data_IF_535643936609
#
_entry.id   IF_535643936609
#
_cell.length_a   1.000
_cell.length_b   1.000
_cell.length_c   1.000
_cell.angle_alpha   90.00
_cell.angle_beta   90.00
_cell.angle_gamma   90.00
#
_symmetry.space_group_name_H-M   'P 1'
#
loop_
_entity.id
_entity.type
_entity.pdbx_description
1 polymer ?
#
# COMPACT_ATOMS: atom_id res chain seq x y z
N UNK A 1 -42.63 55.55 29.37
CA UNK A 1 -42.03 54.27 30.35
C UNK A 1 -41.04 53.48 28.82
N UNK A 2 -40.06 54.01 29.43
CA UNK A 2 -38.52 53.56 28.28
C UNK A 2 -38.41 52.21 29.15
N UNK A 3 -37.93 51.52 28.57
CA UNK A 3 -37.16 50.34 29.04
C UNK A 3 -35.76 50.13 28.33
N UNK A 4 -34.97 50.32 29.64
CA UNK A 4 -33.44 50.61 28.75
C UNK A 4 -33.22 49.10 28.23
N UNK A 5 -33.18 48.89 27.32
CA UNK A 5 -31.86 47.68 27.17
C UNK A 5 -30.27 47.62 27.48
N UNK A 6 -30.03 46.89 28.23
CA UNK A 6 -28.59 46.66 28.91
C UNK A 6 -28.17 45.56 27.92
N UNK A 7 -27.34 46.32 26.91
CA UNK A 7 -25.99 46.10 26.45
C UNK A 7 -25.07 45.28 26.94
N UNK A 8 -25.15 43.99 27.11
CA UNK A 8 -23.84 42.99 27.31
C UNK A 8 -22.54 43.18 26.68
N UNK A 9 -21.40 43.41 27.08
CA UNK A 9 -20.26 43.63 26.24
C UNK A 9 -20.08 42.30 26.08
N UNK A 10 -20.03 42.53 24.26
CA UNK A 10 -19.31 41.85 23.44
C UNK A 10 -17.69 41.36 24.26
N UNK A 11 -17.68 39.86 24.95
CA UNK A 11 -16.42 39.22 25.11
C UNK A 11 -15.25 39.38 24.22
N UNK A 12 -14.30 39.85 24.61
CA UNK A 12 -13.01 39.54 23.40
C UNK A 12 -12.98 38.23 23.22
N UNK A 13 -12.68 37.70 22.00
CA UNK A 13 -12.24 36.63 21.75
C UNK A 13 -10.94 36.08 22.62
N UNK A 14 -10.54 35.47 23.63
CA UNK A 14 -9.08 35.44 23.63
C UNK A 14 -8.26 34.54 22.91
N UNK A 15 -7.46 35.36 22.46
CA UNK A 15 -6.07 34.66 21.62
C UNK A 15 -5.43 33.44 22.39
N UNK A 16 -6.36 32.51 21.88
CA UNK A 16 -5.79 31.53 22.27
C UNK A 16 -4.04 31.00 21.47
N UNK A 17 -2.73 31.35 21.90
CA UNK A 17 -2.00 31.10 21.72
C UNK A 17 -1.67 29.78 21.36
N UNK A 18 -2.31 29.00 20.22
CA UNK A 18 -2.66 27.63 20.32
C UNK A 18 -0.95 27.45 19.55
N UNK A 19 -0.19 26.90 20.73
CA UNK A 19 1.27 25.98 20.12
C UNK A 19 0.82 24.89 18.99
N UNK A 20 1.55 25.18 17.69
CA UNK A 20 1.31 24.67 16.15
C UNK A 20 0.89 23.12 16.82
N UNK A 21 0.08 22.39 16.37
CA UNK A 21 0.42 21.00 16.52
C UNK A 21 0.57 20.32 15.58
N UNK A 22 1.23 21.17 14.62
CA UNK A 22 2.42 20.90 13.32
C UNK A 22 3.55 20.55 13.48
N UNK A 23 4.09 21.10 14.16
CA UNK A 23 5.22 20.93 15.18
C UNK A 23 5.90 19.63 15.51
N UNK A 24 4.97 19.10 16.17
CA UNK A 24 4.80 17.66 17.18
C UNK A 24 5.03 16.85 15.61
N UNK A 25 3.61 16.62 15.06
CA UNK A 25 3.71 15.92 13.67
C UNK A 25 5.02 15.87 13.04
N UNK A 26 5.72 16.86 12.60
CA UNK A 26 6.79 16.81 11.49
C UNK A 26 8.15 16.23 12.41
N UNK A 27 8.27 16.74 13.98
CA UNK A 27 9.12 15.97 14.80
C UNK A 27 8.64 14.42 14.57
N UNK A 28 8.15 14.30 15.28
CA UNK A 28 7.83 12.39 14.69
C UNK A 28 7.77 11.91 13.39
N UNK A 29 7.16 12.21 12.12
CA UNK A 29 7.56 11.96 11.10
C UNK A 29 9.08 11.90 10.50
N UNK A 30 10.03 13.25 11.06
CA UNK A 30 11.45 13.11 11.16
C UNK A 30 12.43 11.87 11.87
N UNK A 31 11.64 11.83 12.79
CA UNK A 31 12.41 10.90 14.09
C UNK A 31 12.31 9.48 13.49
N UNK A 32 10.63 8.93 12.81
CA UNK A 32 10.82 7.90 12.32
C UNK A 32 11.37 7.91 11.08
N UNK A 33 11.60 8.98 10.02
CA UNK A 33 12.45 8.56 9.02
C UNK A 33 14.41 8.50 9.64
N UNK A 34 14.52 9.36 10.20
CA UNK A 34 16.11 9.03 10.99
C UNK A 34 16.18 7.48 11.19
N UNK A 35 15.15 7.07 11.94
CA UNK A 35 15.48 5.90 12.56
C UNK A 35 15.40 4.57 11.63
N UNK A 36 14.58 4.78 10.36
CA UNK A 36 14.26 4.00 9.16
C UNK A 36 16.03 4.23 8.42
N UNK A 37 16.68 5.58 8.25
CA UNK A 37 17.37 5.63 7.83
C UNK A 37 18.49 4.86 8.38
N UNK A 38 18.88 4.98 9.49
CA UNK A 38 19.95 4.00 10.38
C UNK A 38 19.59 2.78 10.63
N UNK A 39 18.51 2.30 10.21
CA UNK A 39 18.56 0.69 10.30
C UNK A 39 19.25 -0.17 9.86
N UNK A 40 19.50 0.23 8.63
CA UNK A 40 20.98 -1.41 8.03
C UNK A 40 21.90 -0.91 8.25
N UNK A 41 22.29 -0.13 9.21
CA UNK A 41 23.90 -0.09 9.73
C UNK A 41 23.77 -0.98 11.64
N UNK A 42 22.62 -0.83 12.26
CA UNK A 42 22.45 -1.94 13.51
C UNK A 42 22.02 -3.05 13.18
N UNK A 43 21.13 -4.06 12.02
CA UNK A 43 21.31 -4.61 11.84
C UNK A 43 22.06 -5.59 10.53
N UNK A 44 21.75 -7.36 10.92
CA UNK A 44 22.71 -7.66 10.15
C UNK A 44 21.80 -7.77 8.57
N UNK A 45 22.81 -7.99 7.38
CA UNK A 45 22.07 -8.50 5.87
C UNK A 45 21.20 -9.51 5.68
N UNK A 46 20.78 -10.04 6.32
CA UNK A 46 19.67 -11.12 6.20
C UNK A 46 18.40 -9.96 6.64
N UNK A 47 18.03 -9.65 7.97
CA UNK A 47 17.55 -8.58 8.60
C UNK A 47 17.21 -7.26 7.37
N UNK A 48 18.13 -6.81 6.81
CA UNK A 48 18.03 -6.07 6.09
C UNK A 48 16.95 -6.01 4.89
N UNK A 49 17.72 -7.32 4.48
CA UNK A 49 16.41 -7.67 3.31
C UNK A 49 15.18 -7.93 3.41
N UNK A 50 14.58 -8.39 5.02
CA UNK A 50 13.34 -8.15 5.11
C UNK A 50 13.05 -6.82 5.53
N UNK A 51 13.65 -6.39 5.89
CA UNK A 51 12.55 -4.68 6.07
C UNK A 51 12.94 -3.80 4.69
N UNK A 52 13.32 -4.37 3.91
CA UNK A 52 13.08 -4.16 2.32
C UNK A 52 12.29 -4.90 2.13
N UNK A 53 11.66 -6.28 1.82
CA UNK A 53 10.57 -6.66 1.60
C UNK A 53 9.20 -6.18 2.64
N UNK A 54 9.34 -5.39 3.90
CA UNK A 54 8.37 -5.03 4.07
C UNK A 54 7.74 -3.22 3.56
N UNK A 55 9.09 -2.72 2.68
CA UNK A 55 8.98 -1.64 2.25
C UNK A 55 8.52 -1.90 0.64
N UNK A 56 8.38 -2.98 0.36
CA UNK A 56 7.93 -3.39 -0.94
C UNK A 56 6.40 -4.05 -0.71
N UNK A 57 6.63 -4.85 -0.10
CA UNK A 57 4.96 -5.03 0.81
C UNK A 57 3.64 -3.57 0.83
N UNK A 58 4.41 -2.16 1.78
CA UNK A 58 3.78 -1.16 1.89
C UNK A 58 3.70 -0.75 0.82
N UNK A 59 4.51 -0.85 -0.45
CA UNK A 59 4.04 -0.31 -1.64
C UNK A 59 2.84 -1.07 -2.58
N UNK A 60 3.01 -2.64 -2.45
CA UNK A 60 1.93 -3.25 -2.96
C UNK A 60 0.22 -2.75 -2.67
N UNK A 61 0.29 -3.03 -0.92
CA UNK A 61 -0.54 -2.62 -0.35
C UNK A 61 -1.27 -1.07 -0.39
N UNK A 62 -0.41 -0.21 -0.80
CA UNK A 62 -0.90 1.10 -0.63
C UNK A 62 -1.69 0.98 -2.04
N UNK A 63 -1.30 0.28 -2.83
CA UNK A 63 -1.87 0.43 -4.29
C UNK A 63 -3.05 -0.21 -3.92
N UNK A 64 -3.36 -1.79 -3.31
CA UNK A 64 -4.68 -2.26 -3.23
C UNK A 64 -5.31 -1.06 -2.06
N UNK A 65 -5.00 -0.59 -1.17
CA UNK A 65 -5.79 0.47 -0.07
C UNK A 65 -6.03 1.63 -0.67
N UNK A 66 -5.42 2.14 -1.94
CA UNK A 66 -6.02 3.14 -2.42
C UNK A 66 -7.36 2.32 -3.76
N UNK A 67 -7.24 1.46 -4.33
CA UNK A 67 -8.32 0.83 -4.92
C UNK A 67 -9.50 0.36 -3.81
N UNK A 68 -9.64 -0.31 -3.18
CA UNK A 68 -10.30 -1.08 -2.01
C UNK A 68 -10.56 0.01 -0.77
N UNK A 69 -9.50 0.68 -0.35
CA UNK A 69 -10.12 1.01 0.72
C UNK A 69 -10.45 2.90 0.66
N UNK A 70 -10.41 3.12 -0.27
CA UNK A 70 -10.67 4.69 -0.36
C UNK A 70 -11.72 5.16 -1.70
N UNK A 71 -11.78 3.95 -3.21
CA UNK A 71 -13.09 3.40 -4.02
C UNK A 71 -13.67 2.37 -3.68
N UNK A 72 -13.44 1.55 -2.67
CA UNK A 72 -14.52 0.67 -2.56
C UNK A 72 -14.74 -0.84 -3.60
N UNK A 73 -13.63 -0.52 -4.16
CA UNK A 73 -13.36 -1.65 -5.76
C UNK A 73 -13.02 -2.67 -4.59
N UNK A 74 -13.66 -3.94 -4.43
CA UNK A 74 -12.28 -5.16 -3.87
C UNK A 74 -11.71 -6.11 -5.22
N UNK A 75 -10.63 -6.01 -4.96
CA UNK A 75 -9.69 -6.97 -5.73
C UNK A 75 -9.11 -7.96 -5.11
N UNK A 76 -8.74 -9.16 -5.77
CA UNK A 76 -7.90 -10.01 -5.12
C UNK A 76 -6.59 -10.12 -6.36
N UNK A 77 -6.38 -9.25 -7.28
CA UNK A 77 -5.67 -9.12 -8.22
C UNK A 77 -4.25 -8.94 -8.43
N UNK A 78 -3.97 -8.26 -6.98
CA UNK A 78 -2.87 -7.76 -7.27
C UNK A 78 -1.37 -8.36 -7.20
N UNK A 79 -1.84 -9.77 -6.75
CA UNK A 79 -0.57 -10.73 -7.17
C UNK A 79 0.06 -10.51 -8.91
N UNK A 80 -1.17 -10.52 -9.69
CA UNK A 80 -1.02 -10.49 -11.06
C UNK A 80 0.14 -9.75 -11.16
N UNK A 81 -0.84 -8.29 -11.11
CA UNK A 81 0.45 -7.05 -11.32
C UNK A 81 1.52 -6.60 -10.28
N UNK A 82 2.06 -7.65 -9.51
CA UNK A 82 3.00 -7.50 -8.89
C UNK A 82 3.73 -8.69 -9.66
N UNK A 83 3.40 -9.85 -10.32
CA UNK A 83 4.09 -10.32 -11.52
C UNK A 83 4.42 -10.12 -12.70
N UNK A 84 3.44 -9.10 -13.25
CA UNK A 84 3.97 -8.58 -14.36
C UNK A 84 5.07 -6.89 -14.37
N UNK A 85 4.90 -6.77 -12.99
CA UNK A 85 6.06 -5.62 -12.78
C UNK A 85 7.36 -6.39 -12.50
N UNK A 86 7.63 -7.27 -11.69
CA UNK A 86 8.85 -8.31 -11.64
C UNK A 86 8.99 -8.91 -12.92
N UNK A 87 8.10 -9.21 -14.04
CA UNK A 87 8.52 -10.10 -15.16
C UNK A 87 9.16 -8.85 -15.91
N UNK A 88 8.46 -7.80 -16.29
CA UNK A 88 9.00 -6.66 -17.07
C UNK A 88 10.47 -6.07 -17.04
N UNK A 89 10.84 -6.02 -15.23
CA UNK A 89 11.90 -6.09 -14.68
C UNK A 89 12.86 -6.89 -14.95
N UNK A 90 12.70 -8.07 -15.09
CA UNK A 90 13.21 -9.35 -15.42
C UNK A 90 13.79 -9.38 -16.78
N UNK A 91 12.84 -9.59 -17.52
CA UNK A 91 12.81 -9.30 -19.11
C UNK A 91 13.87 -7.82 -19.38
N UNK A 92 13.41 -6.85 -19.14
CA UNK A 92 14.23 -5.74 -19.32
C UNK A 92 15.42 -5.82 -19.00
N UNK A 93 16.01 -6.61 -18.00
CA UNK A 93 17.00 -6.80 -17.22
C UNK A 93 18.27 -7.95 -18.48
N UNK A 94 17.33 -8.96 -18.56
CA UNK A 94 18.40 -9.94 -19.35
C UNK A 94 18.16 -9.51 -20.60
N UNK A 95 17.47 -8.87 -21.21
CA UNK A 95 17.35 -9.09 -22.68
C UNK A 95 17.98 -7.54 -23.46
N UNK A 96 17.41 -6.80 -22.57
CA UNK A 96 17.95 -5.27 -22.90
C UNK A 96 19.23 -4.58 -22.26
N UNK A 97 19.57 -5.24 -21.21
CA UNK A 97 20.59 -4.88 -20.03
C UNK A 97 20.79 -3.01 -20.20
N UNK A 98 19.08 -2.52 -19.90
CA UNK A 98 18.82 -1.13 -19.37
C UNK A 98 19.30 -1.56 -18.26
N UNK A 99 19.87 0.18 -16.92
CA UNK A 99 20.50 -0.01 -15.89
C UNK A 99 18.81 -0.52 -15.29
N UNK A 100 19.00 -1.11 -13.84
CA UNK A 100 17.64 -1.92 -13.36
C UNK A 100 17.31 -0.21 -12.44
N UNK A 101 17.24 1.38 -12.58
CA UNK A 101 17.06 2.03 -12.27
C UNK A 101 15.97 2.76 -13.21
N UNK A 102 16.18 2.37 -14.44
CA UNK A 102 15.23 2.61 -15.56
C UNK A 102 13.80 1.63 -15.48
N UNK A 103 13.95 0.05 -15.07
CA UNK A 103 13.30 -0.62 -15.16
C UNK A 103 12.15 -0.66 -14.39
N UNK A 104 12.31 -0.55 -13.38
CA UNK A 104 11.30 -0.14 -12.26
C UNK A 104 9.96 1.27 -12.89
N UNK A 105 10.17 2.42 -13.06
CA UNK A 105 9.23 3.31 -13.68
C UNK A 105 8.26 2.94 -14.78
N UNK A 106 9.38 2.41 -16.22
CA UNK A 106 8.96 1.34 -16.98
C UNK A 106 7.32 -0.01 -16.50
N UNK A 107 8.14 -1.06 -15.48
CA UNK A 107 7.35 -1.73 -14.75
C UNK A 107 5.97 -1.13 -14.48
N UNK A 108 6.39 0.22 -13.80
CA UNK A 108 5.09 1.12 -13.20
C UNK A 108 4.35 1.11 -14.34
N UNK A 109 4.03 2.17 -15.78
CA UNK A 109 3.68 2.80 -16.44
C UNK A 109 3.19 1.24 -17.36
N UNK A 110 3.62 0.38 -16.95
CA UNK A 110 3.09 -1.27 -18.11
C UNK A 110 2.06 -1.37 -17.37
N UNK A 111 2.12 -1.91 -16.02
CA UNK A 111 0.89 -1.99 -15.30
C UNK A 111 0.03 -0.95 -14.75
N UNK A 112 0.18 0.33 -15.05
CA UNK A 112 -0.65 1.02 -15.16
C UNK A 112 -1.64 1.14 -16.77
N UNK A 113 -1.32 0.98 -17.67
CA UNK A 113 -1.43 0.56 -18.64
C UNK A 113 -2.47 -0.87 -18.70
N UNK A 114 -1.89 -1.39 -18.35
CA UNK A 114 -2.27 -2.93 -18.15
C UNK A 114 -3.46 -2.53 -17.50
N UNK A 115 -3.60 -2.25 -15.82
CA UNK A 115 -4.72 -2.18 -15.22
C UNK A 115 -5.78 -1.37 -15.57
N UNK A 116 -5.34 -0.50 -16.18
CA UNK A 116 -6.26 0.49 -16.60
C UNK A 116 -6.92 0.04 -17.84
N UNK A 117 -6.56 -0.49 -18.39
CA UNK A 117 -7.22 -1.77 -19.81
C UNK A 117 -8.32 -2.92 -19.36
N UNK A 118 -7.64 -3.60 -18.07
CA UNK A 118 -8.61 -4.45 -17.03
C UNK A 118 -9.28 -3.91 -16.50
N UNK A 119 -9.53 -2.04 -16.03
CA UNK A 119 -10.12 -1.90 -15.41
C UNK A 119 -11.50 -1.48 -15.99
N UNK A 120 -11.16 -1.14 -17.57
CA UNK A 120 -12.38 -1.10 -18.47
C UNK A 120 -13.62 -2.03 -18.65
N UNK A 121 -12.98 -3.26 -18.41
CA UNK A 121 -14.12 -4.71 -18.42
C UNK A 121 -14.58 -4.43 -16.82
N UNK A 122 -14.05 -4.41 -16.09
CA UNK A 122 -14.54 -4.01 -14.63
C UNK A 122 -15.47 -3.77 -14.18
N UNK A 123 -15.56 -2.07 -15.23
CA UNK A 123 -16.47 -1.59 -14.50
C UNK A 123 -18.20 -1.66 -15.10
N UNK A 124 -18.19 -3.19 -15.31
CA UNK A 124 -19.36 -3.76 -15.43
C UNK A 124 -19.68 -4.73 -14.16
N UNK A 125 -18.75 -5.02 -13.75
CA UNK A 125 -18.76 -5.83 -12.44
C UNK A 125 -18.55 -5.11 -11.05
N UNK A 126 -19.34 -5.51 -9.99
CA UNK A 126 -19.59 -4.58 -9.21
C UNK A 126 -19.29 -5.64 -7.83
N UNK A 127 -19.47 -4.91 -6.95
CA UNK A 127 -18.50 -5.87 -5.60
C UNK A 127 -18.14 -7.19 -5.50
N UNK A 128 -18.61 -8.61 -5.40
CA UNK A 128 -18.19 -9.77 -5.69
C UNK A 128 -18.02 -10.33 -7.16
N UNK A 129 -18.44 -10.07 -8.20
CA UNK A 129 -18.24 -10.20 -9.42
C UNK A 129 -16.84 -9.69 -9.63
N UNK A 130 -16.48 -8.45 -9.29
CA UNK A 130 -15.10 -7.87 -9.70
C UNK A 130 -14.30 -8.71 -8.90
N UNK A 131 -14.01 -8.78 -7.25
CA UNK A 131 -13.43 -9.73 -6.40
C UNK A 131 -13.20 -11.07 -7.43
N UNK A 132 -14.15 -12.13 -7.65
CA UNK A 132 -14.01 -13.34 -8.48
C UNK A 132 -13.07 -13.07 -10.35
N UNK A 133 -13.31 -12.02 -10.65
CA UNK A 133 -12.89 -11.44 -11.40
C UNK A 133 -11.06 -11.51 -11.37
N UNK A 134 -10.68 -10.66 -10.45
CA UNK A 134 -9.37 -10.23 -10.54
C UNK A 134 -9.00 -11.42 -9.90
N UNK A 135 -9.30 -12.37 -9.02
CA UNK A 135 -8.81 -13.97 -8.47
C UNK A 135 -8.69 -14.57 -9.69
N UNK A 136 -9.47 -14.78 -10.87
CA UNK A 136 -9.33 -15.07 -12.13
C UNK A 136 -7.80 -14.74 -12.57
N UNK A 137 -7.75 -13.73 -12.42
CA UNK A 137 -6.57 -13.07 -13.35
C UNK A 137 -5.44 -13.06 -12.52
N UNK A 138 -5.65 -13.25 -11.15
CA UNK A 138 -4.13 -13.90 -10.00
C UNK A 138 -4.09 -15.26 -10.57
N UNK A 139 -4.88 -16.48 -10.29
CA UNK A 139 -4.88 -17.75 -11.13
C UNK A 139 -4.32 -17.52 -12.34
N UNK A 140 -4.79 -16.92 -13.45
CA UNK A 140 -4.04 -17.50 -14.74
C UNK A 140 -3.34 -16.49 -14.92
N UNK A 141 -2.17 -15.84 -13.81
CA UNK A 141 -0.83 -15.03 -14.52
C UNK A 141 0.06 -15.81 -14.37
N UNK A 142 0.25 -16.67 -13.45
CA UNK A 142 1.42 -18.03 -13.22
C UNK A 142 1.15 -18.65 -14.31
N UNK A 143 0.03 -18.76 -14.82
CA UNK A 143 -0.22 -20.59 -16.11
C UNK A 143 -0.01 -19.59 -17.31
N UNK A 144 -0.08 -18.30 -17.94
CA UNK A 144 0.06 -17.55 -18.45
C UNK A 144 1.50 -17.58 -19.07
N UNK A 145 2.45 -17.30 -17.60
CA UNK A 145 3.92 -17.47 -17.92
C UNK A 145 4.46 -18.31 -18.01
N UNK A 146 4.13 -19.45 -17.48
CA UNK A 146 4.25 -20.84 -18.12
C UNK A 146 3.70 -21.12 -19.47
N UNK A 147 3.28 -20.43 -20.09
CA UNK A 147 2.88 -21.11 -21.57
C UNK A 147 4.52 -21.31 -22.67
N UNK A 148 4.29 -22.35 -22.78
CA UNK A 148 5.38 -22.62 -23.74
C UNK A 148 6.01 -21.25 -25.06
N UNK A 149 4.73 -20.33 -25.49
CA UNK A 149 5.04 -19.68 -26.25
C UNK A 149 5.77 -18.20 -25.86
N UNK A 150 5.88 -18.15 -24.39
CA UNK A 150 6.71 -17.22 -23.68
C UNK A 150 7.86 -17.82 -23.45
N UNK A 151 8.63 -18.81 -23.29
CA UNK A 151 9.74 -19.37 -22.24
C UNK A 151 10.82 -18.46 -22.80
N UNK A 152 10.96 -18.40 -24.19
CA UNK A 152 11.94 -17.41 -24.65
C UNK A 152 11.93 -16.05 -23.66
N UNK A 153 11.12 -15.59 -23.06
CA UNK A 153 10.97 -14.38 -22.30
C UNK A 153 11.14 -14.54 -21.13
N UNK A 154 10.09 -14.98 -20.57
CA UNK A 154 9.81 -15.43 -19.48
C UNK A 154 10.93 -16.70 -18.48
N UNK A 155 12.04 -17.40 -19.17
CA UNK A 155 12.81 -18.89 -19.08
C UNK A 155 11.34 -20.01 -18.35
N UNK A 156 10.10 -19.62 -18.87
CA UNK A 156 9.44 -20.80 -18.22
C UNK A 156 9.11 -21.02 -17.05
N UNK A 157 9.30 -22.40 -17.03
CA UNK A 157 9.14 -22.71 -15.45
C UNK A 157 10.22 -22.59 -14.72
N UNK A 158 11.52 -21.94 -15.00
CA UNK A 158 12.78 -21.98 -14.84
C UNK A 158 13.20 -21.11 -14.18
N UNK A 159 11.85 -19.96 -14.94
CA UNK A 159 12.10 -18.34 -14.19
C UNK A 159 13.54 -17.15 -14.90
N UNK A 160 13.64 -16.70 -14.07
CA UNK A 160 14.87 -15.65 -14.99
C UNK A 160 15.77 -15.40 -13.85
N UNK A 161 17.30 -15.63 -13.67
CA UNK A 161 17.78 -15.31 -12.95
C UNK A 161 18.08 -14.08 -12.96
N UNK A 162 18.81 -13.08 -11.71
CA UNK A 162 19.05 -11.67 -12.19
C UNK A 162 20.54 -11.18 -11.54
N UNK A 163 21.56 -10.60 -12.20
CA UNK A 163 22.70 -10.13 -11.41
C UNK A 163 22.26 -8.89 -10.30
N UNK A 164 22.60 -9.08 -8.88
CA UNK A 164 21.89 -8.47 -7.99
C UNK A 164 22.52 -7.09 -8.15
N UNK A 165 21.83 -5.95 -8.09
CA UNK A 165 22.29 -4.38 -8.50
C UNK A 165 23.15 -4.10 -7.81
N UNK A 166 24.36 -3.71 -8.84
CA UNK A 166 25.20 -3.20 -8.17
C UNK A 166 25.53 -1.64 -7.27
N UNK A 167 25.76 -1.16 -6.47
CA UNK A 167 25.85 0.15 -6.02
C UNK A 167 26.36 1.52 -7.08
N UNK A 168 25.43 2.70 -7.93
CA UNK A 168 26.11 2.99 -8.38
C UNK A 168 27.36 3.74 -8.05
N UNK A 169 28.48 4.78 -9.14
CA UNK A 169 29.24 4.94 -8.81
C UNK A 169 30.44 4.79 -7.76
N UNK A 170 30.51 3.30 -7.47
CA UNK A 170 31.91 2.45 -6.55
C UNK A 170 31.08 2.81 -5.11
N UNK A 171 30.39 3.08 -4.63
CA UNK A 171 29.92 3.34 -3.32
C UNK A 171 30.18 2.21 -2.52
N UNK A 172 31.00 2.05 -1.19
CA UNK A 172 31.53 1.25 -0.30
C UNK A 172 30.39 0.33 -0.05
N UNK A 173 28.90 0.30 -0.35
CA UNK A 173 28.07 -0.40 0.30
C UNK A 173 27.69 -1.53 -0.17
N UNK A 174 27.50 -2.36 1.13
CA UNK A 174 27.10 -3.76 0.65
C UNK A 174 25.99 -3.85 -0.40
N UNK A 175 25.57 -4.57 -1.62
CA UNK A 175 24.29 -5.00 -2.38
C UNK A 175 23.25 -4.93 -1.46
N UNK A 176 22.66 -5.39 -0.45
CA UNK A 176 22.08 -5.12 0.45
C UNK A 176 21.23 -4.27 1.07
N UNK A 177 22.54 -3.20 1.35
CA UNK A 177 22.05 -2.04 1.95
C UNK A 177 21.55 -0.99 0.86
N UNK A 178 22.31 -1.06 -0.22
CA UNK A 178 21.71 -0.28 -1.70
C UNK A 178 20.35 -0.68 -1.65
N UNK A 179 20.44 -2.13 -2.20
CA UNK A 179 18.70 -2.10 -1.94
C UNK A 179 17.89 -1.93 -1.05
N UNK A 180 18.06 -1.99 -0.14
CA UNK A 180 17.10 -1.41 0.70
C UNK A 180 16.75 0.44 0.84
N UNK A 181 17.95 1.33 0.70
CA UNK A 181 17.87 2.42 0.23
C UNK A 181 17.44 3.05 -0.98
N UNK A 182 17.24 1.94 -2.13
CA UNK A 182 16.84 2.12 -3.27
C UNK A 182 15.24 2.01 -3.48
N UNK A 183 14.27 0.82 -2.43
CA UNK A 183 13.70 1.02 -1.94
C UNK A 183 12.92 1.74 -1.09
N UNK A 184 13.82 2.14 -0.20
CA UNK A 184 13.30 2.81 0.70
C UNK A 184 13.12 4.72 -0.27
N UNK A 185 13.59 5.12 -0.82
CA UNK A 185 13.61 6.19 -2.00
C UNK A 185 11.82 5.93 -2.65
N UNK A 186 11.56 5.29 -3.32
CA UNK A 186 10.64 4.42 -3.89
C UNK A 186 9.40 4.45 -2.78
N UNK A 187 9.47 4.08 -1.69
CA UNK A 187 8.42 3.82 -0.69
C UNK A 187 8.19 5.21 -0.51
N UNK A 188 9.44 6.43 0.12
CA UNK A 188 8.61 7.59 0.41
C UNK A 188 8.17 8.33 -1.12
N UNK A 189 8.23 8.75 -2.08
CA UNK A 189 8.11 9.03 -3.23
C UNK A 189 6.28 8.26 -3.79
N UNK A 190 6.03 6.89 -3.66
CA UNK A 190 4.98 6.62 -3.87
C UNK A 190 4.39 7.26 -2.50
N UNK A 191 3.98 6.98 -1.61
CA UNK A 191 3.77 7.59 -0.14
C UNK A 191 3.16 9.09 -0.67
N UNK A 192 4.00 9.96 -0.56
CA UNK A 192 4.21 11.51 -0.89
C UNK A 192 3.23 11.44 -2.12
N UNK A 193 2.99 10.85 -3.46
CA UNK A 193 2.23 10.46 -4.60
C UNK A 193 0.88 10.02 -4.22
N UNK A 194 0.63 9.29 -3.20
CA UNK A 194 -0.46 8.61 -3.07
C UNK A 194 -1.06 9.63 -1.82
N UNK A 195 -0.57 10.35 -0.97
CA UNK A 195 -0.82 11.64 -0.04
C UNK A 195 -1.47 12.70 -1.10
N UNK A 196 -0.55 13.17 -2.09
CA UNK A 196 -1.15 14.33 -2.96
C UNK A 196 -2.14 14.01 -4.05
N UNK A 197 -2.46 12.60 -4.07
CA UNK A 197 -3.75 12.31 -5.08
C UNK A 197 -4.53 12.26 -4.35
N UNK A 198 -4.84 11.71 -3.10
CA UNK A 198 -6.22 11.34 -2.10
C UNK A 198 -6.11 12.89 -1.44
N UNK A 199 -5.37 13.72 -1.63
CA UNK A 199 -5.78 14.87 -0.99
C UNK A 199 -6.15 15.75 -2.33
N UNK A 200 -6.06 15.61 -3.59
CA UNK A 200 -6.82 16.36 -4.91
C UNK A 200 -7.79 16.03 -4.76
N UNK A 201 -8.29 16.76 -6.16
CA UNK A 201 -9.84 16.98 -6.41
C UNK A 201 -9.91 15.47 -6.97
N UNK A 202 -8.97 14.44 -7.25
CA UNK A 202 -9.02 12.81 -7.63
C UNK A 202 -9.92 12.17 -6.45
N UNK A 203 -9.05 12.34 -5.24
CA UNK A 203 -9.07 11.54 -4.25
C UNK A 203 -10.44 11.85 -3.67
N UNK A 204 -10.83 13.32 -3.81
CA UNK A 204 -12.60 13.75 -3.54
C UNK A 204 -13.52 12.92 -3.89
N UNK A 205 -13.11 13.10 -5.43
CA UNK A 205 -14.33 11.91 -6.95
C UNK A 205 -14.09 10.75 -6.12
N UNK A 206 -12.77 9.85 -6.15
CA UNK A 206 -12.96 8.61 -5.70
C UNK A 206 -13.62 8.06 -4.55
N UNK A 207 -13.40 8.97 -3.43
CA UNK A 207 -14.16 8.96 -1.98
C UNK A 207 -15.70 9.21 -2.18
N UNK A 208 -16.03 10.25 -2.97
CA UNK A 208 -17.49 10.59 -3.53
C UNK A 208 -18.21 9.37 -4.25
N UNK A 209 -17.79 8.57 -5.12
CA UNK A 209 -17.73 7.18 -5.67
C UNK A 209 -17.62 6.07 -4.59
N UNK A 210 -17.05 5.98 -4.03
CA UNK A 210 -17.27 5.08 -2.95
C UNK A 210 -18.59 5.23 -2.15
N UNK A 211 -18.50 6.39 -1.49
CA UNK A 211 -20.05 6.60 -0.87
C UNK A 211 -21.41 6.10 -1.21
N UNK A 212 -21.15 6.53 -2.10
CA UNK A 212 -22.44 7.18 -3.24
C UNK A 212 -22.41 7.07 -4.52
N UNK A 213 -22.17 6.29 -5.59
CA UNK A 213 -21.93 6.23 -6.72
C UNK A 213 -23.22 7.04 -7.27
N UNK A 214 -23.95 6.68 -7.63
CA UNK A 214 -25.31 7.59 -8.36
C UNK A 214 -25.62 9.24 -7.71
N UNK A 215 -24.96 9.54 -6.57
CA UNK A 215 -25.16 10.96 -5.96
C UNK A 215 -23.90 11.94 -6.85
N UNK A 216 -22.50 11.13 -6.82
CA UNK A 216 -21.36 11.34 -7.67
C UNK A 216 -21.65 11.33 -9.32
N UNK A 217 -22.56 11.10 -9.90
CA UNK A 217 -22.55 11.01 -11.20
C UNK A 217 -23.72 11.64 -11.90
N UNK A 218 -24.43 12.27 -10.52
CA UNK A 218 -25.07 13.57 -10.50
C UNK A 218 -24.64 14.52 -10.40
N UNK A 219 -23.10 14.64 -9.59
CA UNK A 219 -22.71 15.81 -9.62
C UNK A 219 -21.69 16.00 -10.39
N UNK A 220 -21.65 15.23 -11.85
CA UNK A 220 -20.99 15.25 -12.78
C UNK A 220 -19.95 14.39 -13.11
N UNK A 221 -19.19 13.55 -12.05
CA UNK A 221 -18.05 12.64 -11.80
C UNK A 221 -18.48 11.73 -12.61
N UNK A 222 -17.33 11.49 -13.67
CA UNK A 222 -17.46 10.36 -14.91
C UNK A 222 -16.66 9.23 -13.90
N UNK A 223 -18.34 8.35 -13.02
CA UNK A 223 -17.77 7.12 -12.38
C UNK A 223 -16.89 6.14 -13.15
N UNK A 224 -17.14 6.04 -14.08
CA UNK A 224 -16.31 4.57 -15.21
C UNK A 224 -14.78 5.32 -15.54
N UNK A 225 -14.34 6.59 -15.63
CA UNK A 225 -13.24 6.99 -16.07
C UNK A 225 -12.73 7.36 -14.93
N UNK A 226 -12.83 7.46 -13.61
CA UNK A 226 -12.34 7.48 -12.12
C UNK A 226 -12.18 5.95 -11.74
N UNK A 227 -13.05 5.02 -11.69
CA UNK A 227 -12.89 3.63 -11.64
C UNK A 227 -11.71 3.12 -12.44
N UNK A 228 -11.87 2.73 -13.29
CA UNK A 228 -10.85 2.53 -14.41
C UNK A 228 -9.24 3.35 -13.95
N UNK A 229 -9.40 4.38 -13.71
CA UNK A 229 -7.92 5.36 -13.34
C UNK A 229 -7.45 4.50 -11.74
N UNK A 230 -8.17 4.49 -10.99
CA UNK A 230 -7.91 3.82 -10.20
C UNK A 230 -7.41 2.64 -9.92
N UNK A 231 -7.87 2.19 -10.29
CA UNK A 231 -7.52 0.28 -10.94
C UNK A 231 -6.34 0.67 -11.71
N UNK A 232 -5.70 1.56 -12.67
CA UNK A 232 -4.76 1.35 -13.04
C UNK A 232 -3.63 2.03 -12.47
N UNK A 233 -4.06 3.24 -11.66
CA UNK A 233 -2.74 3.61 -10.26
C UNK A 233 -2.38 2.53 -9.25
N UNK A 234 -3.26 1.87 -9.22
CA UNK A 234 -3.50 0.85 -7.87
C UNK A 234 -2.24 -0.28 -8.26
N UNK A 235 -2.84 -0.88 -9.52
CA UNK A 235 -1.56 -2.18 -10.67
C UNK A 235 -0.26 -1.23 -10.85
N UNK A 236 -0.56 0.24 -11.16
CA UNK A 236 1.27 0.97 -11.18
C UNK A 236 2.12 0.54 -9.46
N UNK A 237 1.24 0.60 -8.48
CA UNK A 237 1.72 0.24 -7.35
C UNK A 237 2.49 -0.77 -6.96
N UNK A 238 1.44 -1.51 -7.60
CA UNK A 238 1.61 -2.99 -7.08
C UNK A 238 2.50 -3.46 -8.11
N UNK A 239 2.91 -3.06 -9.46
CA UNK A 239 3.68 -3.39 -10.53
C UNK A 239 5.53 -2.86 -10.47
N UNK A 240 5.45 -1.48 -9.73
CA UNK A 240 6.78 -1.34 -9.02
C UNK A 240 7.15 -1.90 -7.77
N UNK A 241 6.25 -2.22 -6.85
CA UNK A 241 6.96 -3.50 -5.85
C UNK A 241 6.92 -4.39 -6.62
N UNK A 242 6.73 -5.32 -7.60
CA UNK A 242 6.65 -6.25 -8.10
C UNK A 242 8.46 -5.92 -8.68
N UNK A 243 8.64 -5.37 -9.30
CA UNK A 243 10.34 -4.31 -9.54
C UNK A 243 10.46 -4.91 -9.04
N UNK A 244 10.59 -3.82 -7.63
CA UNK A 244 11.43 -3.63 -6.81
C UNK A 244 11.90 -5.51 -6.01
N UNK A 245 10.96 -6.37 -6.18
CA UNK A 245 10.95 -7.47 -5.22
C UNK A 245 11.76 -8.07 -6.43
N UNK A 246 11.71 -8.21 -7.45
CA UNK A 246 12.27 -8.95 -8.77
C UNK A 246 13.79 -8.42 -8.25
N UNK A 247 14.64 -7.16 -8.47
CA UNK A 247 16.09 -6.59 -7.89
C UNK A 247 16.45 -7.29 -6.65
N UNK A 248 15.27 -7.48 -5.56
CA UNK A 248 15.81 -7.80 -4.25
C UNK A 248 16.04 -9.08 -4.26
N UNK A 249 15.22 -9.95 -4.93
CA UNK A 249 15.38 -11.85 -4.60
C UNK A 249 16.25 -12.13 -5.41
N UNK A 250 16.69 -11.11 -7.11
CA UNK A 250 17.39 -11.50 -8.23
C UNK A 250 17.27 -12.68 -8.96
N UNK A 251 15.99 -13.18 -8.58
CA UNK A 251 15.48 -14.32 -8.96
C UNK A 251 13.79 -14.23 -9.36
N UNK A 252 13.15 -14.18 -10.73
CA UNK A 252 11.97 -14.48 -10.53
C UNK A 252 11.51 -15.62 -11.44
N UNK A 253 10.34 -16.50 -11.01
CA UNK A 253 9.85 -17.69 -11.11
C UNK A 253 8.21 -17.39 -11.21
N UNK A 254 7.78 -17.99 -12.20
CA UNK A 254 6.06 -18.20 -12.18
C UNK A 254 5.51 -18.53 -10.57
N UNK A 255 6.12 -19.52 -10.01
CA UNK A 255 5.79 -19.98 -8.96
C UNK A 255 5.84 -19.20 -7.80
N UNK A 256 7.01 -17.83 -7.56
CA UNK A 256 7.08 -16.95 -7.00
C UNK A 256 6.00 -16.02 -6.69
N UNK A 257 4.51 -16.03 -7.08
CA UNK A 257 3.33 -15.62 -7.21
C UNK A 257 2.41 -16.07 -7.03
N UNK A 258 1.66 -16.94 -6.09
CA UNK A 258 0.81 -17.91 -5.87
C UNK A 258 -0.51 -16.98 -5.67
N UNK A 259 -1.41 -17.42 -5.63
CA UNK A 259 -2.70 -16.56 -5.56
C UNK A 259 -2.74 -16.21 -4.30
N UNK A 260 -2.43 -17.02 -3.25
CA UNK A 260 -2.07 -16.99 -1.64
C UNK A 260 -1.65 -15.45 -1.77
N UNK A 261 -0.22 -14.75 -2.74
CA UNK A 261 0.21 -13.66 -2.46
C UNK A 261 -0.92 -12.37 -2.39
N UNK A 262 -1.82 -12.49 -3.39
CA UNK A 262 -3.10 -11.46 -3.57
C UNK A 262 -3.61 -11.60 -2.43
N UNK A 263 -4.28 -12.69 -1.58
CA UNK A 263 -4.69 -12.83 -0.33
C UNK A 263 -4.13 -11.79 1.14
N UNK A 264 -2.70 -12.73 1.01
CA UNK A 264 -1.67 -11.68 1.78
C UNK A 264 -1.64 -10.22 1.72
N UNK A 265 -1.82 -9.41 0.74
CA UNK A 265 -1.78 -7.73 0.02
C UNK A 265 -3.00 -7.76 0.67
N UNK A 266 -3.87 -8.67 0.60
CA UNK A 266 -5.69 -7.87 0.90
C UNK A 266 -5.67 -8.31 3.10
N UNK A 267 -4.94 -9.26 3.33
CA UNK A 267 -5.21 -9.32 5.19
C UNK A 267 -4.08 -8.09 5.36
N UNK A 268 -3.05 -7.88 4.73
CA UNK A 268 -2.41 -7.04 5.80
C UNK A 268 -2.65 -5.53 5.30
N UNK A 269 -3.88 -5.54 4.37
CA UNK A 269 -4.33 -4.00 4.32
C UNK A 269 -5.23 -4.05 5.08
N UNK A 270 -6.30 -5.24 5.58
CA UNK A 270 -7.39 -4.80 6.65
C UNK A 270 -6.42 -4.72 7.71
N UNK A 271 -5.56 -5.57 8.43
CA UNK A 271 -4.77 -5.98 9.47
C UNK A 271 -4.11 -4.25 9.79
N UNK A 272 -3.95 -3.89 8.91
CA UNK A 272 -3.38 -2.45 9.15
C UNK A 272 -4.11 -0.92 8.90
N UNK A 273 -5.33 -1.16 8.48
CA UNK A 273 -6.13 -0.93 8.74
C UNK A 273 -6.84 -0.24 7.25
N UNK A 274 -7.92 -0.53 6.66
CA UNK A 274 -8.44 -0.17 5.18
C UNK A 274 -8.74 1.18 5.49
N UNK A 275 -8.39 2.12 4.12
CA UNK A 275 -8.15 3.70 3.91
C UNK A 275 -7.33 4.26 5.03
N UNK A 276 -6.06 3.89 5.31
CA UNK A 276 -5.28 4.21 6.00
C UNK A 276 -4.12 4.25 5.47
N UNK A 277 -3.49 5.94 5.36
CA UNK A 277 -2.26 5.49 4.33
C UNK A 277 -0.93 4.75 5.51
N UNK A 278 -1.07 5.27 6.71
CA UNK A 278 0.03 4.53 7.59
C UNK A 278 -0.20 3.58 8.41
N UNK A 279 -1.48 3.06 8.15
CA UNK A 279 -1.99 1.41 8.58
C UNK A 279 -0.63 0.90 7.62
N UNK A 280 -0.94 0.78 6.28
CA UNK A 280 -0.22 -0.16 5.40
C UNK A 280 1.23 -0.84 5.98
N UNK A 281 1.82 0.89 6.71
CA UNK A 281 3.24 -0.21 7.19
C UNK A 281 2.78 -1.29 8.34
N UNK A 282 1.95 -0.83 8.83
CA UNK A 282 1.44 -2.08 9.97
C UNK A 282 1.47 -3.49 9.56
N UNK A 283 0.20 -3.33 8.38
CA UNK A 283 0.14 -4.49 7.55
C UNK A 283 1.00 -5.02 7.07
N UNK A 284 2.24 -4.12 6.47
CA UNK A 284 3.41 -4.66 6.02
C UNK A 284 4.06 -5.49 6.72
N UNK A 285 4.69 -4.89 8.11
CA UNK A 285 4.96 -5.71 8.82
C UNK A 285 4.51 -6.90 9.55
N UNK A 286 3.02 -6.68 9.79
CA UNK A 286 2.30 -7.99 10.07
C UNK A 286 2.82 -9.38 8.79
N UNK A 287 2.29 -9.06 7.99
CA UNK A 287 2.53 -9.90 6.92
C UNK A 287 4.54 -10.62 6.22
N UNK A 288 5.24 -9.95 6.96
CA UNK A 288 6.64 -9.92 6.34
C UNK A 288 7.09 -10.99 7.73
N UNK A 289 6.69 -10.72 9.21
CA UNK A 289 7.16 -10.99 10.14
C UNK A 289 6.42 -12.49 10.94
N UNK A 290 5.01 -12.22 10.36
CA UNK A 290 3.91 -12.88 11.18
C UNK A 290 4.21 -14.96 11.14
N UNK A 291 4.22 -15.14 9.34
CA UNK A 291 4.76 -16.43 9.00
C UNK A 291 6.05 -17.11 10.18
N UNK A 292 7.24 -15.85 10.31
CA UNK A 292 8.47 -16.50 10.71
C UNK A 292 8.19 -16.38 12.25
N UNK A 293 7.31 -16.08 12.86
CA UNK A 293 6.59 -16.18 14.21
C UNK A 293 5.98 -17.57 14.04
N UNK A 294 4.88 -17.82 13.07
CA UNK A 294 4.45 -19.15 13.09
C UNK A 294 4.88 -20.48 13.00
N UNK A 295 6.23 -20.29 12.37
CA UNK A 295 7.18 -21.40 12.05
C UNK A 295 8.12 -21.78 13.26
N UNK A 296 8.53 -20.72 14.45
CA UNK A 296 9.32 -20.85 15.13
C UNK A 296 8.26 -21.20 16.55
N UNK A 297 6.71 -21.47 16.25
CA UNK A 297 5.42 -22.15 17.35
C UNK A 297 5.64 -23.89 16.54
N UNK A 298 5.30 -23.57 15.74
CA UNK A 298 4.90 -24.93 15.21
C UNK A 298 5.79 -24.93 13.87
N UNK A 299 6.55 -25.82 13.12
CA UNK A 299 6.98 -26.42 12.25
C UNK A 299 6.06 -26.82 11.39
N UNK A 300 5.39 -27.80 11.79
CA UNK A 300 4.59 -28.62 11.29
C UNK A 300 3.03 -27.98 10.43
N UNK A 301 2.44 -26.92 10.81
CA UNK A 301 1.76 -26.13 10.21
C UNK A 301 1.67 -24.57 10.57
N UNK A 302 2.39 -24.10 10.11
CA UNK A 302 2.72 -22.49 10.45
C UNK A 302 1.75 -21.86 9.82
N UNK A 303 1.42 -22.45 8.21
CA UNK A 303 -0.23 -21.56 7.79
C UNK A 303 -1.26 -21.67 8.78
N UNK A 304 -1.71 -23.01 9.18
CA UNK A 304 -2.51 -22.48 11.04
C UNK A 304 -2.68 -21.63 11.61
N UNK A 305 -1.24 -21.68 11.99
CA UNK A 305 -0.98 -21.03 12.93
C UNK A 305 -1.49 -19.25 12.41
N UNK A 306 -0.50 -18.76 11.26
CA UNK A 306 -0.97 -17.90 10.54
C UNK A 306 -2.39 -17.22 10.33
N UNK A 307 -3.04 -18.45 10.29
CA UNK A 307 -4.94 -18.03 9.74
C UNK A 307 -5.18 -17.72 11.46
N UNK A 308 -5.07 -18.53 12.40
CA UNK A 308 -5.74 -18.13 14.25
C UNK A 308 -5.23 -16.69 14.50
N UNK A 309 -3.71 -16.66 14.38
CA UNK A 309 -3.81 -15.34 14.43
C UNK A 309 -4.32 -14.32 13.60
N UNK A 310 -4.37 -14.33 12.56
CA UNK A 310 -5.00 -13.14 11.67
C UNK A 310 -6.70 -13.36 12.26
N UNK A 311 -7.68 -14.26 12.49
CA UNK A 311 -8.66 -14.54 13.21
C UNK A 311 -8.82 -13.62 14.19
N UNK A 312 -7.54 -14.07 15.25
CA UNK A 312 -7.88 -13.39 16.26
C UNK A 312 -7.78 -11.97 16.62
N UNK A 313 -6.76 -11.30 15.74
CA UNK A 313 -6.44 -9.82 15.81
C UNK A 313 -7.74 -9.33 14.86
N UNK A 314 -8.53 -10.00 13.96
CA UNK A 314 -9.75 -9.33 13.13
C UNK A 314 -10.54 -9.00 14.25
N UNK A 315 -11.02 -10.24 14.98
CA UNK A 315 -11.75 -10.01 16.52
C UNK A 315 -11.50 -8.69 17.52
N UNK A 316 -10.03 -9.03 18.00
CA UNK A 316 -9.22 -7.97 18.85
C UNK A 316 -9.33 -6.69 18.22
N UNK A 317 -9.23 -6.25 16.72
CA UNK A 317 -8.64 -4.71 16.37
C UNK A 317 -9.69 -4.44 15.05
N UNK A 318 -11.30 -4.60 14.97
CA UNK A 318 -12.13 -4.40 14.16
C UNK A 318 -11.80 -3.00 13.26
N UNK A 319 -10.98 -2.12 13.82
CA UNK A 319 -10.64 -0.99 13.35
C UNK A 319 -9.08 -0.87 12.35
N UNK A 320 -8.67 -2.27 12.33
CA UNK A 320 -7.62 -2.23 12.07
C UNK A 320 -5.94 -1.91 13.12
N UNK A 321 -4.71 -1.79 13.06
CA UNK A 321 -3.77 -1.94 14.18
C UNK A 321 -3.82 -0.24 13.89
N UNK A 322 -4.24 0.49 13.55
CA UNK A 322 -4.18 2.00 13.26
C UNK A 322 -5.54 2.42 14.20
N UNK A 323 -6.41 1.87 14.29
CA UNK A 323 -7.82 2.49 15.48
C UNK A 323 -7.01 1.64 16.31
N UNK A 324 -5.97 0.97 17.05
CA UNK A 324 -5.51 0.80 17.95
C UNK A 324 -4.78 1.99 18.55
N UNK A 325 -3.67 2.45 17.61
CA UNK A 325 -2.74 3.46 17.65
C UNK A 325 -3.24 4.48 18.16
N UNK A 326 -4.27 5.26 17.39
CA UNK A 326 -5.14 6.06 17.88
C UNK A 326 -5.96 6.62 18.84
N UNK A 327 -6.40 4.86 19.77
CA UNK A 327 -7.04 5.11 21.15
C UNK A 327 -5.98 5.47 21.58
N UNK A 328 -4.44 4.61 21.44
CA UNK A 328 -3.65 4.90 22.74
C UNK A 328 -2.79 6.12 23.03
N UNK A 329 -2.68 6.74 21.70
CA UNK A 329 -2.71 7.98 21.07
C UNK A 329 -3.41 9.30 22.32
N UNK A 330 -4.75 8.80 21.89
CA UNK A 330 -6.11 9.72 22.33
C UNK A 330 -5.50 9.71 24.35
N UNK A 331 -5.35 8.56 24.29
CA UNK A 331 -5.43 7.89 26.13
C UNK A 331 -4.12 8.94 26.72
N UNK A 332 -3.09 8.33 25.86
CA UNK A 332 -1.74 9.13 26.68
C UNK A 332 -1.30 10.26 26.01
N UNK A 333 -1.91 11.01 24.99
CA UNK A 333 -1.73 12.41 24.74
C UNK A 333 -2.93 12.80 25.67
N UNK A 334 -3.24 12.69 26.38
CA UNK A 334 -4.27 13.75 27.30
C UNK A 334 -5.15 14.53 26.69
N UNK A 335 -5.54 14.56 25.53
CA UNK A 335 -6.44 15.60 24.44
C UNK A 335 -7.83 15.32 25.18
N UNK A 336 -7.85 16.23 25.82
CA UNK A 336 -9.25 16.15 26.54
C UNK A 336 -10.40 16.40 25.57
N UNK A 337 -11.28 15.40 24.35
CA UNK A 337 -12.81 15.34 23.81
C UNK A 337 -13.79 16.35 24.52
N UNK A 338 -13.51 17.70 24.54
CA UNK A 338 -14.63 18.29 25.15
C UNK A 338 -16.07 18.06 24.78
N UNK A 339 -16.91 17.91 26.13
CA UNK A 339 -18.04 17.05 25.82
C UNK A 339 -19.21 17.82 24.97
N UNK A 340 -18.96 18.02 23.97
CA UNK A 340 -19.85 18.50 22.86
C UNK A 340 -21.14 17.66 22.72
N UNK A 341 -22.42 17.74 23.06
CA UNK A 341 -23.46 16.52 22.95
C UNK A 341 -23.80 16.64 21.61
N UNK A 342 -24.11 15.43 20.94
CA UNK A 342 -24.94 15.06 19.74
C UNK A 342 -24.26 15.45 18.46
N UNK A 343 -23.78 15.32 17.56
CA UNK A 343 -24.31 15.20 16.50
C UNK A 343 -22.89 14.12 15.42
N UNK A 344 -23.04 13.41 14.60
CA UNK A 344 -22.71 12.86 12.90
C UNK A 344 -21.37 12.17 13.36
N UNK A 345 -21.19 11.72 13.42
CA UNK A 345 -19.99 10.28 13.22
C UNK A 345 -19.78 11.07 11.66
N UNK A 346 -18.46 12.10 11.96
CA UNK A 346 -17.91 12.92 10.53
C UNK A 346 -16.89 11.52 10.21
N UNK A 347 -16.67 10.75 9.48
CA UNK A 347 -15.68 9.64 8.75
C UNK A 347 -14.38 10.74 8.68
N UNK A 348 -13.79 11.01 9.73
CA UNK A 348 -12.53 11.68 9.55
C UNK A 348 -11.22 10.89 8.58
N UNK A 349 -11.36 10.71 7.65
CA UNK A 349 -9.97 10.35 6.64
C UNK A 349 -8.62 10.62 7.34
N UNK A 350 -8.21 9.76 8.48
CA UNK A 350 -6.83 10.18 8.39
C UNK A 350 -5.26 10.07 7.76
N UNK A 351 -5.48 11.18 7.12
CA UNK A 351 -4.41 11.58 5.55
C UNK A 351 -2.94 11.96 6.48
#
# INVERSE_FOLDING_TARGET
MMATLNETPLAEPAAHAGRSPAMWQYAGITAILVIVCILPFAVSGYRVSQFSQVLIYAIAMLGLNILTGFNGQISLGQGAFYAIGAYTTAILLDKTGIPYWTTVPIAGVICLAAGFLFGLPALRLEGLYLALATLALAVATPQILKCKGFDQWTGGVQGIQLDAPAAPFGLPLNPDRWIYYFCLIWTIALFVMARNLLRGRTGRAIIAIRDHPLAAETMGVDTALYKSLTFGVSAMYTGIAGALSALLSAYVSPDSFPVFLSIKFLVGSVVGGIASLSGVFLGALFIEFMPNFADQISKAAPDAIFGMFLIALMYLMPKGAIGVLDFIAVRCLGRKRGNGRGTRVSHRVVI
#
